data_IF_360458471406
#
_entry.id   IF_360458471406
#
_cell.length_a   1.000
_cell.length_b   1.000
_cell.length_c   1.000
_cell.angle_alpha   90.00
_cell.angle_beta   90.00
_cell.angle_gamma   90.00
#
_symmetry.space_group_name_H-M   'P 1'
#
loop_
_entity.id
_entity.type
_entity.pdbx_description
1 polymer ?
#
# COMPACT_ATOMS: atom_id res chain seq x y z
N UNK A 1 54.28 -3.64 -23.79
CA UNK A 1 53.18 -4.83 -21.93
C UNK A 1 53.08 -5.91 -22.95
N UNK A 2 53.42 -6.77 -22.12
CA UNK A 2 53.16 -8.42 -22.41
C UNK A 2 52.09 -8.86 -22.13
N UNK A 3 50.83 -9.09 -23.19
CA UNK A 3 50.13 -9.86 -23.01
C UNK A 3 49.71 -11.06 -22.81
N UNK A 4 50.09 -11.54 -21.02
CA UNK A 4 50.41 -12.93 -21.03
C UNK A 4 48.80 -13.47 -21.43
N UNK A 5 48.92 -14.38 -22.34
CA UNK A 5 48.00 -15.28 -21.97
C UNK A 5 47.64 -16.34 -21.23
N UNK A 6 46.53 -15.46 -20.43
CA UNK A 6 45.82 -15.86 -18.94
C UNK A 6 44.89 -17.12 -19.82
N UNK A 7 45.20 -18.77 -19.52
CA UNK A 7 44.45 -19.62 -20.38
C UNK A 7 43.33 -19.83 -19.49
N UNK A 8 42.11 -19.08 -20.17
CA UNK A 8 41.04 -18.22 -19.41
C UNK A 8 40.42 -20.29 -19.38
N UNK A 9 39.58 -20.15 -18.51
CA UNK A 9 38.98 -21.68 -18.29
C UNK A 9 37.66 -21.80 -19.50
N UNK A 10 37.12 -22.86 -20.24
CA UNK A 10 36.17 -22.86 -20.57
C UNK A 10 34.71 -22.01 -20.28
N UNK A 11 34.54 -22.08 -19.18
CA UNK A 11 33.63 -21.50 -18.81
C UNK A 11 33.67 -20.06 -18.54
N UNK A 12 34.95 -19.65 -18.51
CA UNK A 12 34.95 -18.06 -18.45
C UNK A 12 35.42 -17.73 -19.71
N UNK A 13 35.56 -18.41 -20.59
CA UNK A 13 35.24 -18.19 -22.11
C UNK A 13 34.12 -17.89 -22.49
N UNK A 14 33.14 -18.36 -21.90
CA UNK A 14 31.46 -18.46 -22.50
C UNK A 14 31.13 -17.59 -21.49
N UNK A 15 31.66 -16.98 -20.65
CA UNK A 15 31.67 -15.60 -19.53
C UNK A 15 31.42 -14.29 -20.38
N UNK A 16 33.02 -14.46 -20.84
CA UNK A 16 33.61 -13.78 -21.89
C UNK A 16 32.58 -12.96 -23.18
N UNK A 17 31.92 -14.32 -23.84
CA UNK A 17 31.56 -14.09 -24.66
C UNK A 17 29.36 -13.68 -24.55
N UNK A 18 29.24 -14.07 -23.48
CA UNK A 18 28.09 -13.58 -23.13
C UNK A 18 28.36 -12.78 -21.91
N UNK A 19 29.19 -11.58 -21.67
CA UNK A 19 29.55 -10.49 -20.76
C UNK A 19 28.01 -9.60 -21.15
N UNK A 20 27.74 -9.38 -21.88
CA UNK A 20 26.79 -8.40 -22.09
C UNK A 20 25.71 -8.78 -21.77
N UNK A 21 25.32 -9.66 -21.94
CA UNK A 21 23.87 -10.68 -21.39
C UNK A 21 23.80 -11.16 -19.96
N UNK A 22 24.97 -11.57 -19.43
CA UNK A 22 25.04 -11.33 -18.01
C UNK A 22 24.91 -10.74 -16.60
N UNK A 23 25.72 -9.49 -17.25
CA UNK A 23 26.06 -8.17 -16.41
C UNK A 23 25.22 -7.66 -16.81
N UNK A 24 24.92 -6.89 -17.77
CA UNK A 24 24.08 -6.21 -18.15
C UNK A 24 22.80 -5.77 -17.68
N UNK A 25 22.10 -6.82 -17.20
CA UNK A 25 20.86 -6.82 -16.45
C UNK A 25 21.16 -5.91 -15.08
N UNK A 26 22.07 -6.28 -14.62
CA UNK A 26 22.51 -5.55 -13.23
C UNK A 26 22.93 -4.47 -13.45
N UNK A 27 23.99 -3.92 -14.38
CA UNK A 27 23.66 -2.29 -14.46
C UNK A 27 22.67 -1.72 -15.05
N UNK A 28 21.53 -2.19 -15.86
CA UNK A 28 20.73 -1.35 -16.09
C UNK A 28 19.59 -1.35 -14.94
N UNK A 29 19.46 -2.49 -14.02
CA UNK A 29 18.69 -2.44 -12.85
C UNK A 29 19.24 -1.74 -11.50
N UNK A 30 20.96 -1.58 -11.84
CA UNK A 30 21.17 -0.47 -10.83
C UNK A 30 20.86 1.09 -10.63
N UNK A 31 20.70 1.52 -12.53
CA UNK A 31 20.49 2.71 -12.77
C UNK A 31 18.95 3.09 -12.95
N UNK A 32 18.20 2.06 -12.90
CA UNK A 32 16.76 1.81 -12.54
C UNK A 32 16.48 2.34 -11.41
N UNK A 33 17.18 1.28 -10.55
CA UNK A 33 17.09 1.55 -8.71
C UNK A 33 17.50 2.67 -8.26
N UNK A 34 18.19 3.48 -9.29
CA UNK A 34 18.30 5.07 -8.64
C UNK A 34 18.05 5.89 -8.89
N UNK A 35 17.27 6.16 -10.49
CA UNK A 35 16.05 6.57 -10.92
C UNK A 35 14.78 6.33 -10.14
N UNK A 36 14.30 5.61 -9.47
CA UNK A 36 13.21 5.23 -8.43
C UNK A 36 13.75 5.48 -7.22
N UNK A 37 14.78 5.52 -6.46
CA UNK A 37 15.26 6.68 -5.18
C UNK A 37 15.06 8.04 -5.53
N UNK A 38 15.20 8.65 -6.76
CA UNK A 38 14.82 9.83 -6.65
C UNK A 38 13.51 9.96 -6.59
N UNK A 39 12.39 9.04 -7.52
CA UNK A 39 11.06 9.17 -7.00
C UNK A 39 10.55 8.87 -5.40
N UNK A 40 11.27 8.22 -4.86
CA UNK A 40 11.17 7.70 -3.89
C UNK A 40 11.51 9.17 -2.66
N UNK A 41 12.52 9.81 -3.13
CA UNK A 41 13.04 11.08 -2.01
C UNK A 41 11.90 12.00 -2.80
N UNK A 42 11.50 12.32 -3.48
CA UNK A 42 10.19 13.31 -3.86
C UNK A 42 9.13 12.82 -3.22
N UNK A 43 8.97 11.82 -3.10
CA UNK A 43 7.83 11.51 -2.47
C UNK A 43 7.87 11.20 -0.80
N UNK A 44 8.89 11.25 -0.24
CA UNK A 44 9.24 11.19 0.97
C UNK A 44 8.77 12.83 1.80
N UNK A 45 10.11 13.68 0.71
CA UNK A 45 9.61 14.97 1.12
C UNK A 45 8.01 15.51 0.88
N UNK A 46 7.18 15.06 0.25
CA UNK A 46 5.82 15.47 0.14
C UNK A 46 5.04 15.09 1.43
N UNK A 47 5.43 13.67 1.58
CA UNK A 47 5.36 13.20 2.90
C UNK A 47 5.19 14.38 3.98
N UNK A 48 6.64 14.76 4.43
CA UNK A 48 6.78 15.26 5.34
C UNK A 48 6.13 16.48 5.58
N UNK A 49 6.01 17.40 4.12
CA UNK A 49 5.15 18.84 4.00
C UNK A 49 3.34 18.20 4.25
N UNK A 50 2.70 17.12 4.02
CA UNK A 50 1.64 17.04 3.86
C UNK A 50 1.61 16.37 5.57
N UNK A 51 2.05 16.00 6.31
CA UNK A 51 1.97 14.89 7.52
C UNK A 51 1.32 15.77 8.50
N UNK A 52 0.56 16.99 8.90
CA UNK A 52 0.16 17.37 10.09
C UNK A 52 -0.98 16.41 10.15
N UNK A 53 -1.15 16.52 11.60
CA UNK A 53 -2.01 15.59 12.12
C UNK A 53 -1.72 13.53 11.79
N UNK A 54 -0.77 13.33 11.32
CA UNK A 54 -0.33 12.28 10.86
C UNK A 54 0.06 11.20 12.52
N UNK A 55 0.00 10.06 12.62
CA UNK A 55 0.09 9.43 13.52
C UNK A 55 2.11 9.25 13.51
N UNK A 56 2.90 9.26 14.69
CA UNK A 56 4.06 8.81 14.79
C UNK A 56 4.46 7.74 14.17
N UNK A 57 3.54 6.50 14.34
CA UNK A 57 3.85 5.48 13.56
C UNK A 57 4.14 5.19 12.28
N UNK A 58 3.12 5.88 11.12
CA UNK A 58 3.51 6.42 10.28
C UNK A 58 4.68 6.94 9.35
N UNK A 59 4.96 8.19 10.21
CA UNK A 59 6.05 8.73 10.11
C UNK A 59 7.47 7.81 10.20
N UNK A 60 7.47 6.99 11.30
CA UNK A 60 8.70 6.19 11.49
C UNK A 60 9.00 5.37 10.57
N UNK A 61 7.45 4.48 10.11
CA UNK A 61 7.61 3.96 8.78
C UNK A 61 7.86 3.92 7.85
N UNK A 62 7.77 5.28 7.55
CA UNK A 62 8.28 6.05 6.56
C UNK A 62 9.98 6.44 6.37
N UNK A 63 9.62 7.02 7.44
CA UNK A 63 11.74 7.30 7.96
C UNK A 63 12.32 5.78 7.79
N UNK A 64 12.05 4.41 8.29
CA UNK A 64 12.77 3.77 8.37
C UNK A 64 12.72 2.86 7.05
N UNK A 65 11.90 2.99 6.41
CA UNK A 65 11.47 2.66 4.69
C UNK A 65 12.60 3.24 3.72
N UNK A 66 12.67 4.41 4.03
CA UNK A 66 13.18 5.36 3.30
C UNK A 66 15.05 5.15 3.52
N UNK A 67 15.26 5.12 4.37
CA UNK A 67 16.38 4.63 5.21
C UNK A 67 17.18 3.66 4.64
N UNK A 68 16.22 2.18 4.52
CA UNK A 68 16.49 1.20 4.38
C UNK A 68 16.51 1.22 2.61
N UNK A 69 15.60 2.03 1.80
CA UNK A 69 15.83 2.02 0.52
C UNK A 69 17.22 3.06 0.16
N UNK A 70 17.87 3.68 0.94
CA UNK A 70 18.98 4.73 0.17
C UNK A 70 20.06 3.54 0.80
N UNK A 71 20.13 2.82 1.40
CA UNK A 71 20.89 1.56 2.19
C UNK A 71 21.46 0.78 0.55
N UNK A 72 19.90 0.11 0.28
CA UNK A 72 19.90 -0.83 -0.67
C UNK A 72 20.55 0.25 -1.83
N UNK A 73 20.44 1.18 -2.26
CA UNK A 73 20.50 1.52 -3.40
C UNK A 73 22.51 1.79 -2.98
N UNK A 74 22.63 2.38 -2.32
CA UNK A 74 24.49 2.53 -2.08
C UNK A 74 25.14 1.25 -2.06
N UNK A 75 24.30 -0.17 -1.69
CA UNK A 75 24.89 -1.77 -1.81
C UNK A 75 24.19 -2.12 -3.46
N UNK A 76 23.75 -1.90 -4.60
CA UNK A 76 23.58 -1.89 -5.37
C UNK A 76 24.56 -1.00 -6.45
N UNK A 77 24.98 0.17 -6.26
CA UNK A 77 26.35 0.82 -7.01
C UNK A 77 27.24 0.11 -6.59
N UNK A 78 27.38 0.12 -5.44
CA UNK A 78 28.80 -1.19 -4.97
C UNK A 78 28.81 -2.51 -5.22
N UNK A 79 28.03 -3.05 -5.66
CA UNK A 79 27.99 -4.25 -6.46
C UNK A 79 28.60 -4.05 -7.74
N UNK A 80 27.86 -2.78 -8.49
CA UNK A 80 27.70 -2.62 -9.92
C UNK A 80 29.27 -2.51 -10.63
N UNK A 81 29.93 -1.54 -9.27
CA UNK A 81 31.25 -1.10 -9.44
C UNK A 81 31.88 -2.35 -9.21
N UNK A 82 32.32 -2.79 -8.21
CA UNK A 82 32.90 -3.95 -8.18
C UNK A 82 32.90 -5.07 -9.59
N UNK A 83 31.59 -4.82 -9.83
CA UNK A 83 31.65 -6.37 -11.07
C UNK A 83 31.93 -5.87 -12.24
N UNK A 84 32.00 -4.32 -12.72
CA UNK A 84 32.01 -4.12 -14.16
C UNK A 84 33.56 -3.31 -13.69
N UNK A 85 34.21 -2.91 -13.00
CA UNK A 85 35.28 -1.59 -12.65
C UNK A 85 36.33 -2.70 -11.89
N UNK A 86 35.99 -3.00 -11.22
CA UNK A 86 37.25 -3.12 -10.60
C UNK A 86 37.49 -5.24 -11.06
N UNK A 87 36.83 -6.04 -11.23
CA UNK A 87 37.00 -7.26 -11.79
C UNK A 87 36.44 -7.78 -13.15
N UNK A 88 36.97 -6.18 -13.69
CA UNK A 88 36.48 -6.06 -15.16
C UNK A 88 37.82 -6.97 -15.99
N UNK A 89 38.84 -6.58 -15.37
CA UNK A 89 39.89 -8.21 -15.99
C UNK A 89 40.01 -9.48 -15.85
N UNK A 90 39.32 -9.76 -14.57
CA UNK A 90 38.97 -11.51 -14.01
C UNK A 90 37.86 -11.76 -14.18
N UNK A 91 37.49 -12.20 -14.82
CA UNK A 91 36.42 -13.13 -15.47
C UNK A 91 35.91 -14.10 -14.74
N UNK A 92 36.85 -14.67 -14.61
CA UNK A 92 36.91 -15.77 -13.14
C UNK A 92 36.17 -15.71 -12.37
N UNK A 93 36.96 -14.34 -11.51
CA UNK A 93 36.78 -14.01 -10.71
C UNK A 93 35.29 -13.09 -10.28
N UNK A 94 34.70 -12.41 -11.46
CA UNK A 94 33.60 -11.86 -11.89
C UNK A 94 32.43 -12.77 -11.40
N UNK A 95 32.43 -14.04 -11.96
CA UNK A 95 31.65 -15.25 -12.26
C UNK A 95 31.61 -15.84 -10.97
N UNK A 96 32.59 -15.68 -10.22
CA UNK A 96 32.40 -16.31 -8.89
C UNK A 96 32.02 -15.64 -7.51
N UNK A 97 32.00 -14.38 -7.71
CA UNK A 97 31.46 -13.40 -7.02
C UNK A 97 29.72 -13.26 -6.74
N UNK A 98 29.23 -13.36 -8.41
CA UNK A 98 27.81 -13.56 -8.32
C UNK A 98 27.29 -14.97 -7.49
N UNK A 99 27.98 -15.67 -7.10
CA UNK A 99 27.22 -17.43 -6.58
C UNK A 99 27.23 -17.07 -4.99
N UNK A 100 28.94 -16.47 -4.55
CA UNK A 100 29.54 -17.17 -3.38
C UNK A 100 29.71 -15.82 -2.92
N UNK A 101 29.78 -14.74 -3.04
CA UNK A 101 29.97 -13.32 -2.85
C UNK A 101 28.66 -12.76 -1.24
N UNK A 102 28.77 -13.00 -0.23
CA UNK A 102 27.50 -12.57 0.86
C UNK A 102 27.34 -11.18 0.47
N UNK A 103 27.70 -10.42 0.53
CA UNK A 103 27.41 -8.73 0.30
C UNK A 103 27.03 -9.06 -1.11
N UNK A 104 27.11 -9.33 -2.32
CA UNK A 104 26.11 -9.14 -3.11
C UNK A 104 24.95 -9.91 -2.94
N UNK A 105 24.76 -11.09 -2.85
CA UNK A 105 23.64 -11.82 -2.21
C UNK A 105 22.49 -11.27 -1.19
N UNK A 106 23.04 -10.54 -0.26
CA UNK A 106 22.20 -9.33 0.46
C UNK A 106 21.41 -8.14 -0.18
N UNK A 107 21.73 -7.84 -1.11
CA UNK A 107 20.99 -7.00 -2.22
C UNK A 107 19.31 -7.56 -2.29
N UNK A 108 19.05 -9.35 -2.71
CA UNK A 108 17.97 -9.71 -2.52
C UNK A 108 17.38 -9.96 -1.01
N UNK A 109 18.46 -10.42 -0.02
CA UNK A 109 17.86 -9.85 1.01
C UNK A 109 17.35 -8.97 1.44
N UNK A 110 18.19 -7.35 1.22
CA UNK A 110 17.53 -6.85 1.47
C UNK A 110 16.03 -5.91 0.64
N UNK A 111 16.32 -6.46 -0.38
CA UNK A 111 14.96 -6.94 -0.83
C UNK A 111 13.22 -7.01 -0.37
N UNK A 112 13.86 -8.72 0.34
CA UNK A 112 13.04 -9.15 0.86
C UNK A 112 12.94 -8.27 2.33
N UNK A 113 13.72 -7.63 3.19
CA UNK A 113 13.13 -6.79 3.93
C UNK A 113 12.24 -5.77 3.47
N UNK A 114 12.52 -5.14 2.97
CA UNK A 114 11.79 -3.92 2.24
C UNK A 114 10.58 -4.53 1.78
N UNK A 115 10.16 -5.34 1.11
CA UNK A 115 8.79 -5.98 0.59
C UNK A 115 8.40 -6.52 1.83
N UNK A 116 8.63 -7.27 2.81
CA UNK A 116 8.05 -7.70 3.82
C UNK A 116 7.47 -6.68 4.90
N UNK A 117 8.08 -5.37 5.09
CA UNK A 117 8.13 -4.39 5.45
C UNK A 117 6.92 -3.51 5.17
N UNK A 118 6.98 -3.54 3.96
CA UNK A 118 5.31 -2.83 2.77
C UNK A 118 4.07 -3.64 2.86
N UNK A 119 4.84 -5.17 2.24
CA UNK A 119 3.77 -6.13 2.71
C UNK A 119 2.65 -6.22 4.24
N UNK A 120 3.36 -6.30 5.09
CA UNK A 120 3.15 -6.34 6.72
C UNK A 120 1.96 -4.91 6.97
N UNK A 121 2.42 -3.52 6.38
CA UNK A 121 1.84 -2.10 6.31
C UNK A 121 -0.11 -2.89 6.01
N UNK A 122 0.41 -3.24 4.47
CA UNK A 122 -0.87 -3.33 3.57
C UNK A 122 -1.84 -4.52 4.48
N UNK A 123 -0.77 -5.43 4.76
CA UNK A 123 -1.83 -6.71 5.44
C UNK A 123 -2.53 -6.13 6.92
N UNK A 124 -2.39 -5.58 7.53
CA UNK A 124 -2.34 -4.82 8.60
C UNK A 124 -3.79 -3.73 7.87
N UNK A 125 -3.76 -3.12 7.04
CA UNK A 125 -4.43 -2.52 6.50
C UNK A 125 -6.14 -2.83 5.59
N UNK A 126 -5.63 -3.82 5.18
CA UNK A 126 -6.01 -5.41 5.12
C UNK A 126 -6.85 -5.69 6.08
N UNK A 127 -6.55 -6.05 7.25
CA UNK A 127 -7.03 -6.52 8.42
C UNK A 127 -8.37 -5.65 9.36
N UNK A 128 -7.65 -4.29 8.97
CA UNK A 128 -8.42 -3.30 9.77
C UNK A 128 -10.01 -3.12 9.06
N UNK A 129 -9.53 -3.33 7.59
CA UNK A 129 -10.76 -2.79 6.83
C UNK A 129 -11.60 -4.26 6.37
N UNK A 130 -11.40 -5.51 6.57
CA UNK A 130 -11.71 -7.15 6.21
C UNK A 130 -12.75 -7.16 7.81
N UNK A 131 -11.88 -7.21 8.48
CA UNK A 131 -12.18 -7.50 10.44
C UNK A 131 -12.04 -9.17 9.90
N UNK A 132 -11.78 -10.01 8.84
CA UNK A 132 -11.19 -11.59 8.63
C UNK A 132 -10.20 -11.59 9.41
N UNK A 133 -10.09 -12.50 10.20
CA UNK A 133 -8.77 -13.02 11.09
C UNK A 133 -8.21 -14.04 10.49
N UNK A 134 -8.86 -15.35 9.17
CA UNK A 134 -8.85 -15.73 8.84
C UNK A 134 -7.72 -15.47 7.43
N UNK A 135 -7.92 -14.50 6.79
CA UNK A 135 -7.74 -14.24 5.64
C UNK A 135 -6.25 -13.13 6.08
N UNK A 136 -5.85 -12.58 7.37
CA UNK A 136 -5.11 -11.86 7.98
C UNK A 136 -4.12 -12.94 8.56
N UNK A 137 -4.12 -14.28 9.17
CA UNK A 137 -3.13 -15.16 9.63
C UNK A 137 -2.94 -15.66 8.12
N UNK A 138 -3.59 -15.80 6.78
CA UNK A 138 -3.02 -16.96 5.77
C UNK A 138 -2.04 -15.78 5.24
N UNK A 139 -2.64 -14.56 4.97
CA UNK A 139 -1.27 -13.11 4.34
C UNK A 139 -0.23 -13.29 5.48
N UNK A 140 -0.01 -13.21 6.85
CA UNK A 140 1.11 -12.97 8.05
C UNK A 140 1.68 -14.52 7.42
N UNK A 141 1.12 -15.66 7.82
CA UNK A 141 1.94 -16.78 7.21
C UNK A 141 2.82 -16.90 5.93
N UNK A 142 2.25 -16.23 4.94
CA UNK A 142 2.87 -16.07 3.39
C UNK A 142 4.04 -15.50 3.46
N UNK A 143 3.87 -13.52 4.37
CA UNK A 143 4.94 -13.25 4.59
C UNK A 143 6.12 -13.73 5.51
N UNK A 144 5.60 -14.28 6.98
CA UNK A 144 6.80 -15.06 7.34
C UNK A 144 7.31 -16.63 6.38
N UNK A 145 6.82 -16.97 5.56
CA UNK A 145 7.09 -17.75 4.79
C UNK A 145 8.33 -17.37 3.92
N UNK A 146 7.88 -16.32 3.24
CA UNK A 146 8.71 -15.39 2.42
C UNK A 146 10.18 -14.96 3.01
N UNK A 147 9.81 -14.46 4.37
CA UNK A 147 11.32 -13.79 4.99
C UNK A 147 12.08 -15.18 4.94
N UNK A 148 11.25 -16.49 5.84
CA UNK A 148 12.04 -17.37 6.19
C UNK A 148 13.19 -18.13 4.53
N UNK A 149 12.43 -18.20 3.98
CA UNK A 149 12.93 -18.25 2.36
C UNK A 149 14.08 -17.84 1.74
N UNK A 150 14.06 -16.60 2.19
CA UNK A 150 14.99 -15.52 1.55
C UNK A 150 16.11 -15.66 2.95
N UNK A 151 16.18 -15.84 3.99
CA UNK A 151 16.70 -16.18 5.08
C UNK A 151 17.98 -17.09 5.03
N UNK A 152 17.20 -18.38 4.23
CA UNK A 152 17.33 -19.92 4.59
C UNK A 152 18.24 -19.61 3.02
N UNK A 153 17.66 -18.82 1.46
CA UNK A 153 18.75 -19.12 0.88
C UNK A 153 19.80 -18.31 1.07
N UNK A 154 20.26 -17.05 1.87
CA UNK A 154 21.27 -16.56 2.62
C UNK A 154 22.47 -17.46 3.19
N UNK A 155 21.88 -18.35 4.23
CA UNK A 155 22.05 -19.19 4.96
C UNK A 155 22.76 -20.58 4.20
N UNK A 156 22.16 -20.56 3.00
CA UNK A 156 22.51 -21.18 1.98
C UNK A 156 23.56 -21.47 1.12
N UNK A 157 24.21 -19.99 0.67
CA UNK A 157 24.93 -19.46 0.11
C UNK A 157 26.15 -19.73 1.13
N UNK A 158 26.39 -19.28 2.30
CA UNK A 158 27.39 -19.96 3.09
C UNK A 158 27.86 -21.17 3.82
N UNK A 159 26.98 -21.60 3.26
CA UNK A 159 27.31 -23.32 3.43
C UNK A 159 27.31 -24.00 2.07
N UNK A 160 27.75 -22.62 0.63
CA UNK A 160 28.41 -23.16 -0.52
C UNK A 160 27.31 -24.21 -0.98
N UNK A 161 26.39 -24.31 -0.41
CA UNK A 161 25.13 -24.95 -0.92
C UNK A 161 23.93 -24.36 -2.14
N UNK A 162 24.55 -24.70 -3.31
CA UNK A 162 23.81 -24.05 -4.47
C UNK A 162 22.47 -24.41 -5.11
N UNK A 163 21.82 -25.58 -4.07
CA UNK A 163 20.58 -26.95 -5.09
C UNK A 163 19.74 -26.03 -4.04
N UNK A 164 20.22 -26.28 -2.51
CA UNK A 164 19.15 -25.58 -1.40
C UNK A 164 18.87 -23.86 -1.42
N UNK A 165 19.73 -23.22 -1.78
CA UNK A 165 20.02 -21.84 -2.86
C UNK A 165 18.39 -21.52 -3.01
N UNK A 166 18.63 -22.31 -4.49
CA UNK A 166 17.73 -22.11 -5.87
C UNK A 166 16.32 -22.62 -5.25
N UNK A 167 16.13 -23.77 -4.22
CA UNK A 167 15.33 -23.84 -3.72
C UNK A 167 14.34 -22.67 -2.77
N UNK A 168 15.65 -22.41 -1.89
CA UNK A 168 14.81 -21.66 -1.40
C UNK A 168 14.62 -19.96 -1.65
N UNK A 169 15.39 -19.78 -2.73
CA UNK A 169 15.27 -18.42 -3.01
C UNK A 169 13.43 -18.94 -4.02
N UNK A 170 13.11 -19.86 -4.90
CA UNK A 170 11.67 -19.95 -5.14
C UNK A 170 10.70 -19.90 -4.25
N UNK A 171 10.91 -20.50 -3.19
CA UNK A 171 9.81 -20.46 -1.97
C UNK A 171 9.35 -19.30 -1.72
N UNK A 172 10.82 -18.59 -1.27
CA UNK A 172 10.75 -17.01 -1.00
C UNK A 172 9.77 -16.27 -2.15
N UNK A 173 9.93 -16.26 -3.49
CA UNK A 173 9.77 -15.52 -4.70
C UNK A 173 8.13 -16.06 -4.94
N UNK A 174 7.90 -17.33 -4.77
CA UNK A 174 6.16 -17.78 -4.67
C UNK A 174 5.33 -17.45 -3.62
N UNK A 175 6.04 -17.05 -2.24
CA UNK A 175 5.48 -16.78 -1.10
C UNK A 175 5.16 -15.35 -1.12
N UNK A 176 6.30 -14.25 -1.46
CA UNK A 176 5.92 -12.76 -1.74
C UNK A 176 4.85 -12.77 -3.16
N UNK A 177 4.84 -13.60 -4.15
CA UNK A 177 3.12 -13.47 -5.04
C UNK A 177 2.18 -13.79 -4.79
N UNK A 178 2.04 -14.73 -3.86
CA UNK A 178 0.81 -15.75 -2.84
C UNK A 178 0.63 -14.61 -2.15
N UNK A 179 1.65 -13.81 -1.19
CA UNK A 179 1.40 -12.66 -0.15
C UNK A 179 0.60 -11.56 -0.69
N UNK A 180 1.12 -10.93 -2.09
CA UNK A 180 0.90 -9.81 -2.62
C UNK A 180 -0.30 -10.21 -3.51
N UNK A 181 -1.03 -11.36 -4.09
CA UNK A 181 -2.28 -11.06 -4.53
C UNK A 181 -3.41 -11.35 -3.74
N UNK A 182 -3.25 -12.54 -2.05
CA UNK A 182 -3.77 -12.54 -1.24
C UNK A 182 -4.59 -10.98 -0.82
N UNK A 183 -3.30 -9.83 -0.37
CA UNK A 183 -3.78 -8.63 0.11
C UNK A 183 -4.62 -7.75 -0.96
N UNK A 184 -4.02 -8.38 -2.22
CA UNK A 184 -4.85 -7.18 -3.32
C UNK A 184 -6.57 -7.71 -3.08
N UNK A 185 -6.27 -8.93 -3.62
CA UNK A 185 -7.75 -9.44 -3.93
C UNK A 185 -8.53 -9.40 -2.70
N UNK A 186 -8.11 -10.14 -1.79
CA UNK A 186 -8.77 -9.46 -0.57
C UNK A 186 -9.40 -8.10 -0.17
N UNK A 187 -8.18 -6.66 -0.31
CA UNK A 187 -8.96 -5.57 -0.16
C UNK A 187 -9.84 -5.29 -0.76
N UNK A 188 -9.68 -5.72 -2.59
CA UNK A 188 -10.26 -5.05 -3.59
C UNK A 188 -12.26 -5.81 -2.84
N UNK A 189 -12.04 -7.32 -3.07
CA UNK A 189 -13.04 -7.80 -2.69
C UNK A 189 -14.35 -7.15 -1.07
N UNK A 190 -13.32 -6.84 -0.12
CA UNK A 190 -13.82 -6.01 1.29
C UNK A 190 -14.49 -4.51 0.88
N UNK A 191 -13.85 -4.26 -0.19
CA UNK A 191 -13.62 -2.80 -0.70
C UNK A 191 -15.26 -2.82 -1.28
N UNK A 192 -15.45 -3.78 -2.34
CA UNK A 192 -16.65 -3.95 -3.22
C UNK A 192 -18.08 -4.32 -2.65
N UNK A 193 -17.57 -4.96 -1.44
CA UNK A 193 -18.99 -5.98 -0.76
C UNK A 193 -19.23 -4.56 0.33
N UNK A 194 -18.77 -3.69 0.58
CA UNK A 194 -18.80 -2.38 1.25
C UNK A 194 -19.66 -1.46 0.93
N UNK A 195 -19.53 -1.29 -0.68
CA UNK A 195 -19.65 -0.55 -1.91
C UNK A 195 -21.33 -0.07 -1.80
N UNK A 196 -22.13 -1.55 -1.41
CA UNK A 196 -23.77 -1.83 -2.25
C UNK A 196 -24.50 -0.72 -1.27
N UNK A 197 -24.15 0.09 -0.62
CA UNK A 197 -25.47 0.75 0.36
C UNK A 197 -26.15 2.01 0.22
N UNK A 198 -25.05 3.17 -0.32
CA UNK A 198 -25.17 4.04 -0.02
C UNK A 198 -24.50 5.12 -1.35
N UNK A 199 -25.19 5.75 -1.84
CA UNK A 199 -25.11 6.51 -3.07
C UNK A 199 -23.91 7.59 -2.59
N UNK A 200 -24.00 8.29 -1.64
CA UNK A 200 -22.91 8.72 -1.04
C UNK A 200 -21.53 8.59 -0.68
N UNK A 201 -22.00 6.79 0.05
CA UNK A 201 -20.78 6.25 0.65
C UNK A 201 -20.42 5.85 -0.76
N UNK A 202 -20.28 5.63 -2.07
CA UNK A 202 -20.19 5.24 -2.79
C UNK A 202 -18.55 5.68 -3.83
N UNK A 203 -18.97 6.86 -3.50
CA UNK A 203 -17.87 7.98 -4.43
C UNK A 203 -16.44 8.07 -3.54
N UNK A 204 -17.23 7.78 -2.13
CA UNK A 204 -15.27 7.95 -1.49
C UNK A 204 -15.05 6.15 -1.27
N UNK A 205 -15.39 5.32 -1.25
CA UNK A 205 -15.35 3.84 -1.27
C UNK A 205 -14.73 3.73 -2.49
N UNK A 206 -14.97 4.27 -3.94
CA UNK A 206 -15.01 4.35 -5.16
C UNK A 206 -13.18 4.77 -6.06
N UNK A 207 -13.60 5.97 -4.67
CA UNK A 207 -12.26 6.68 -4.27
C UNK A 207 -10.71 6.02 -3.49
N UNK A 208 -11.13 5.46 -2.92
CA UNK A 208 -10.26 4.50 -2.08
C UNK A 208 -10.57 3.23 -2.89
N UNK A 209 -10.83 2.81 -3.71
CA UNK A 209 -10.66 1.56 -4.18
C UNK A 209 -9.78 1.94 -5.52
N UNK A 210 -9.55 2.75 -6.24
CA UNK A 210 -8.79 3.52 -6.91
C UNK A 210 -7.33 3.67 -6.18
N UNK A 211 -7.29 4.35 -5.34
CA UNK A 211 -6.12 4.31 -4.65
C UNK A 211 -5.78 2.99 -4.14
N UNK A 212 -6.45 2.16 -3.59
CA UNK A 212 -5.63 0.54 -3.39
C UNK A 212 -5.36 0.09 -5.02
N UNK A 213 -6.20 0.19 -5.91
CA UNK A 213 -5.78 -0.68 -7.44
C UNK A 213 -4.47 0.14 -7.85
N UNK A 214 -4.57 1.96 -7.77
CA UNK A 214 -2.88 2.11 -7.91
C UNK A 214 -1.64 2.02 -6.79
N UNK A 215 -2.01 1.57 -5.93
CA UNK A 215 -0.55 1.54 -4.97
C UNK A 215 -0.24 -0.13 -5.16
N UNK A 216 -1.63 -1.23 -4.96
CA UNK A 216 -1.43 -2.63 -5.01
C UNK A 216 -1.07 -3.56 -6.48
N UNK A 217 -1.34 -3.18 -7.72
CA UNK A 217 -1.11 -3.65 -9.01
C UNK A 217 0.19 -3.21 -9.22
N UNK A 218 0.74 -2.26 -9.04
CA UNK A 218 2.57 -2.47 -9.62
C UNK A 218 3.41 -2.98 -8.80
N UNK A 219 3.56 -3.38 -7.67
CA UNK A 219 4.55 -4.36 -6.89
C UNK A 219 4.07 -6.03 -7.45
N UNK A 220 2.36 -6.04 -7.15
CA UNK A 220 2.18 -7.25 -7.26
C UNK A 220 2.30 -7.96 -8.49
N UNK A 221 2.09 -6.95 -10.04
CA UNK A 221 2.82 -7.20 -10.85
C UNK A 221 4.26 -7.32 -11.52
N UNK A 222 5.01 -6.48 -10.76
CA UNK A 222 6.73 -6.84 -10.89
C UNK A 222 6.62 -8.34 -10.16
N UNK A 223 6.16 -8.27 -9.19
CA UNK A 223 6.30 -9.34 -7.99
C UNK A 223 6.25 -10.83 -9.29
N UNK A 224 5.18 -10.60 -9.68
CA UNK A 224 5.23 -12.31 -10.80
C UNK A 224 5.42 -12.16 -11.78
N UNK A 225 6.11 -11.16 -12.73
CA UNK A 225 7.11 -10.80 -13.71
C UNK A 225 8.48 -11.43 -13.24
N UNK A 226 9.24 -10.96 -12.08
CA UNK A 226 10.32 -11.50 -11.52
C UNK A 226 10.25 -13.60 -10.84
N UNK A 227 8.72 -13.85 -10.33
CA UNK A 227 8.66 -14.91 -10.20
C UNK A 227 8.99 -16.04 -11.67
N UNK A 228 8.13 -15.24 -13.12
CA UNK A 228 7.71 -16.20 -14.00
C UNK A 228 9.23 -15.71 -14.44
N UNK A 229 10.09 -15.01 -14.74
CA UNK A 229 11.46 -14.90 -15.17
C UNK A 229 12.55 -15.32 -14.64
N UNK A 230 12.43 -15.85 -13.37
CA UNK A 230 13.35 -16.32 -12.78
C UNK A 230 13.19 -17.89 -12.47
N UNK A 231 12.04 -18.37 -13.32
CA UNK A 231 11.95 -20.01 -13.63
C UNK A 231 11.82 -20.20 -14.99
N UNK A 232 11.83 -19.01 -15.84
CA UNK A 232 11.71 -19.02 -17.57
C UNK A 232 12.96 -19.40 -17.58
N UNK A 233 14.07 -18.04 -17.94
CA UNK A 233 15.29 -17.63 -18.17
C UNK A 233 16.19 -18.45 -17.64
N UNK A 234 15.86 -19.02 -16.38
CA UNK A 234 16.72 -19.89 -15.59
C UNK A 234 17.98 -18.87 -15.17
N UNK A 235 19.09 -20.02 -14.82
CA UNK A 235 20.62 -19.50 -14.67
C UNK A 235 21.87 -18.81 -16.05
N UNK A 236 21.10 -18.56 -16.87
CA UNK A 236 21.59 -18.04 -18.37
C UNK A 236 21.40 -17.01 -18.65
N UNK A 237 20.41 -16.08 -17.76
CA UNK A 237 20.01 -14.96 -18.20
C UNK A 237 19.32 -13.96 -16.97
N UNK A 238 20.05 -13.48 -16.53
CA UNK A 238 19.69 -12.92 -15.37
C UNK A 238 19.24 -11.65 -14.78
N UNK A 239 18.32 -11.76 -16.13
CA UNK A 239 17.30 -10.63 -16.58
C UNK A 239 15.75 -10.14 -15.22
N UNK A 240 15.93 -11.43 -14.35
CA UNK A 240 15.01 -11.38 -13.24
C UNK A 240 15.90 -10.69 -12.31
N UNK A 241 16.91 -10.47 -12.29
CA UNK A 241 17.65 -9.37 -11.57
C UNK A 241 17.40 -7.74 -11.45
N UNK A 242 17.29 -7.80 -12.97
CA UNK A 242 16.61 -6.58 -13.31
C UNK A 242 15.53 -5.83 -12.55
N UNK A 243 14.66 -6.99 -12.41
CA UNK A 243 13.12 -6.36 -12.04
C UNK A 243 13.31 -7.13 -11.01
N UNK A 244 14.34 -7.53 -9.74
CA UNK A 244 14.24 -7.87 -8.84
C UNK A 244 14.76 -6.45 -7.91
N UNK A 245 16.02 -5.66 -8.50
CA UNK A 245 16.44 -4.63 -7.98
C UNK A 245 15.13 -3.28 -8.01
N UNK A 246 14.11 -3.48 -9.08
CA UNK A 246 13.17 -2.09 -9.28
C UNK A 246 12.25 -2.60 -7.74
N UNK A 247 11.32 -3.63 -7.65
CA UNK A 247 10.93 -4.65 -7.23
C UNK A 247 10.72 -3.93 -5.48
N UNK A 248 11.93 -3.77 -4.99
CA UNK A 248 11.85 -3.07 -4.02
C UNK A 248 11.11 -1.60 -3.68
N UNK A 249 11.52 -0.51 -4.39
CA UNK A 249 11.73 0.50 -4.79
C UNK A 249 9.83 0.48 -5.27
N UNK A 250 9.76 0.18 -6.10
CA UNK A 250 8.36 -0.09 -6.26
C UNK A 250 7.13 -0.27 -4.86
N UNK A 251 7.42 -1.48 -4.33
CA UNK A 251 7.04 -1.72 -2.99
C UNK A 251 7.05 -0.23 -1.91
N UNK A 252 7.75 0.52 -1.74
CA UNK A 252 8.17 1.69 -1.18
C UNK A 252 7.71 2.66 -2.01
N UNK A 253 7.12 2.82 -3.25
CA UNK A 253 6.75 4.15 -4.00
C UNK A 253 5.32 3.51 -3.67
N UNK A 254 4.87 2.50 -3.55
CA UNK A 254 3.35 2.04 -3.34
C UNK A 254 2.80 2.21 -2.16
N UNK A 255 3.58 2.25 -0.94
CA UNK A 255 3.37 2.71 0.19
C UNK A 255 3.32 4.11 0.22
N UNK A 256 3.91 4.96 -0.01
CA UNK A 256 4.80 6.41 0.14
C UNK A 256 3.31 7.34 -0.75
N UNK A 257 3.16 6.71 -1.74
CA UNK A 257 1.68 7.05 -2.80
C UNK A 257 0.66 7.06 -1.94
N UNK A 258 0.08 5.73 -0.95
CA UNK A 258 -0.75 5.37 -0.23
C UNK A 258 -0.77 6.27 0.85
N UNK A 259 0.45 6.33 1.58
CA UNK A 259 0.37 7.55 3.23
C UNK A 259 0.45 9.08 2.46
N UNK A 260 0.41 9.48 1.30
CA UNK A 260 0.28 11.06 1.00
C UNK A 260 -0.68 11.08 0.63
N UNK A 261 -1.67 10.07 -0.03
CA UNK A 261 -3.00 10.27 -0.45
C UNK A 261 -4.29 10.50 0.69
N UNK A 262 -3.72 9.48 1.90
CA UNK A 262 -4.17 9.81 2.90
C UNK A 262 -4.06 10.82 3.91
N UNK A 263 -2.48 11.73 3.82
CA UNK A 263 -2.41 12.83 4.39
C UNK A 263 -3.38 14.22 3.58
N UNK A 264 -2.80 13.94 2.13
CA UNK A 264 -3.90 14.83 1.52
C UNK A 264 -5.25 15.18 1.69
N UNK A 265 -5.97 14.01 1.83
CA UNK A 265 -7.21 13.51 2.31
C UNK A 265 -7.89 14.47 3.46
N UNK A 266 -7.20 14.09 4.72
CA UNK A 266 -6.86 14.80 5.92
C UNK A 266 -6.76 16.27 5.63
N UNK A 267 -6.17 16.68 4.68
CA UNK A 267 -5.93 18.76 4.89
C UNK A 267 -7.03 19.24 4.40
N UNK A 268 -7.34 18.21 3.09
CA UNK A 268 -8.44 18.56 2.52
C UNK A 268 -9.87 18.73 3.73
N UNK A 269 -10.16 17.88 3.65
CA UNK A 269 -11.37 17.66 5.04
C UNK A 269 -11.37 18.97 6.44
N UNK A 270 -9.75 18.78 6.66
CA UNK A 270 -9.84 19.87 7.76
C UNK A 270 -10.05 21.28 7.27
N UNK A 271 -9.74 21.61 5.84
CA UNK A 271 -9.93 22.87 5.43
C UNK A 271 -11.41 23.27 5.17
N UNK A 272 -11.95 22.22 4.65
CA UNK A 272 -13.48 22.21 4.39
C UNK A 272 -14.28 22.66 6.12
N UNK A 273 -14.13 21.84 6.67
CA UNK A 273 -14.72 22.46 8.06
C UNK A 273 -14.19 23.64 8.58
N UNK A 274 -13.35 24.74 8.13
CA UNK A 274 -12.56 25.08 8.56
C UNK A 274 -13.58 26.79 7.56
N UNK A 275 -13.49 26.48 6.37
CA UNK A 275 -14.73 27.63 5.83
C UNK A 275 -15.36 27.26 6.41
N UNK A 276 -16.49 26.30 6.37
CA UNK A 276 -18.29 26.17 7.12
C UNK A 276 -18.20 26.54 8.44
N UNK A 277 -17.42 26.83 9.48
CA UNK A 277 -17.08 27.19 10.43
C UNK A 277 -17.15 28.93 10.26
N UNK A 278 -16.34 29.52 9.34
CA UNK A 278 -16.37 31.00 8.90
C UNK A 278 -17.31 31.42 8.51
N UNK A 279 -18.15 30.99 7.44
CA UNK A 279 -19.76 31.09 6.93
C UNK A 279 -20.68 31.23 7.77
N UNK A 280 -20.47 30.41 9.09
CA UNK A 280 -21.76 30.07 10.11
C UNK A 280 -21.97 31.14 11.37
N UNK A 281 -20.69 32.14 10.68
CA UNK A 281 -20.38 32.95 12.10
C UNK A 281 -20.89 34.33 11.60
N UNK A 282 -20.73 34.60 10.14
CA UNK A 282 -21.36 36.11 9.24
C UNK A 282 -23.00 35.99 9.44
N UNK A 283 -23.80 35.13 9.29
CA UNK A 283 -24.97 34.82 9.37
C UNK A 283 -25.87 35.28 10.95
N UNK A 284 -24.92 35.57 11.99
CA UNK A 284 -25.61 35.04 13.40
C UNK A 284 -25.94 36.90 13.88
N UNK A 285 -25.41 37.23 12.90
CA UNK A 285 -25.47 39.00 13.88
C UNK A 285 -26.90 39.63 13.61
N UNK A 286 -28.01 39.05 12.84
CA UNK A 286 -29.13 39.56 12.44
C UNK A 286 -30.58 38.53 12.96
N UNK A 287 -30.26 38.13 14.24
CA UNK A 287 -31.77 37.44 14.52
C UNK A 287 -31.42 36.78 15.79
N UNK A 288 -31.50 37.72 16.84
CA UNK A 288 -32.05 37.97 18.30
C UNK A 288 -33.52 36.62 18.57
N UNK A 289 -33.70 35.13 18.82
CA UNK A 289 -34.29 34.46 19.17
C UNK A 289 -33.78 33.19 20.43
N UNK A 290 -33.73 33.49 20.83
CA UNK A 290 -33.12 32.20 22.23
C UNK A 290 -33.91 30.70 21.52
N UNK A 291 -32.76 30.17 21.04
CA UNK A 291 -32.90 28.30 21.01
C UNK A 291 -31.51 28.03 21.86
N UNK A 292 -32.67 27.04 22.69
CA UNK A 292 -31.71 26.22 24.25
C UNK A 292 -30.87 25.40 23.43
N UNK A 293 -29.65 25.28 23.35
CA UNK A 293 -28.61 24.04 23.12
C UNK A 293 -28.88 23.08 23.80
N UNK A 294 -29.35 21.76 23.57
CA UNK A 294 -29.16 20.48 23.76
C UNK A 294 -27.82 20.34 23.84
N UNK A 295 -27.37 19.10 25.02
CA UNK A 295 -25.43 18.56 25.30
C UNK A 295 -25.17 17.68 24.03
N UNK A 296 -24.08 17.94 24.15
CA UNK A 296 -23.39 17.28 23.04
C UNK A 296 -22.35 16.16 23.36
N UNK A 297 -23.16 15.03 22.98
CA UNK A 297 -22.35 13.50 23.54
C UNK A 297 -21.37 13.26 22.91
N UNK A 298 -20.08 13.15 23.44
CA UNK A 298 -18.83 13.83 22.54
C UNK A 298 -18.40 11.70 22.83
N UNK A 299 -18.83 10.79 21.56
CA UNK A 299 -18.38 9.16 21.27
C UNK A 299 -17.04 9.51 21.45
N UNK A 300 -16.37 8.41 22.04
CA UNK A 300 -14.96 8.63 22.19
C UNK A 300 -14.16 7.38 20.99
N UNK A 301 -15.10 6.99 20.19
CA UNK A 301 -14.68 5.78 18.87
C UNK A 301 -14.43 6.77 17.53
N UNK A 302 -13.67 7.73 17.40
CA UNK A 302 -13.49 8.54 15.79
C UNK A 302 -14.18 8.25 14.84
N UNK A 303 -15.67 8.08 14.56
CA UNK A 303 -16.40 8.11 13.68
C UNK A 303 -17.17 9.32 13.48
N UNK A 304 -16.69 10.45 12.87
CA UNK A 304 -17.70 11.09 12.90
C UNK A 304 -19.20 11.28 11.62
N UNK A 305 -20.18 10.99 12.27
CA UNK A 305 -21.11 10.71 11.93
C UNK A 305 -21.74 11.75 11.49
N UNK A 306 -21.86 12.60 10.59
CA UNK A 306 -22.57 13.74 10.64
C UNK A 306 -24.11 13.96 10.28
N UNK A 307 -25.02 14.35 10.67
CA UNK A 307 -26.32 14.05 10.14
C UNK A 307 -26.69 15.20 9.88
N UNK A 308 -26.64 15.39 8.69
CA UNK A 308 -27.63 16.69 8.02
C UNK A 308 -28.77 16.55 8.23
N UNK A 309 -29.54 17.08 9.63
CA UNK A 309 -31.10 17.33 9.49
C UNK A 309 -31.39 18.50 8.59
N UNK A 310 -31.72 18.21 7.33
CA UNK A 310 -32.75 19.41 6.13
C UNK A 310 -33.95 19.37 7.15
N UNK A 311 -34.30 20.21 7.82
CA UNK A 311 -35.62 20.60 7.89
C UNK A 311 -36.32 21.66 6.95
N UNK A 312 -37.29 20.95 5.85
CA UNK A 312 -37.93 21.16 5.20
C UNK A 312 -39.21 22.17 5.90
N UNK A 313 -38.92 23.65 5.99
CA UNK A 313 -40.22 24.62 6.69
C UNK A 313 -41.04 24.96 5.52
N UNK A 314 -42.70 24.14 5.68
CA UNK A 314 -43.41 24.38 4.56
C UNK A 314 -44.13 26.13 4.77
N UNK A 315 -43.75 26.82 3.61
CA UNK A 315 -44.83 28.17 3.79
C UNK A 315 -46.30 27.66 4.30
N UNK A 316 -46.38 28.02 5.71
CA UNK A 316 -47.79 28.54 6.03
C UNK A 316 -48.35 28.82 5.28
N UNK A 317 -49.82 28.99 4.78
CA UNK A 317 -50.63 29.51 3.44
C UNK A 317 -51.26 30.68 4.79
N UNK A 318 -51.45 31.98 4.45
CA UNK A 318 -52.26 32.68 5.75
C UNK A 318 -53.61 32.50 5.26
N UNK A 319 -54.23 32.75 6.61
CA UNK A 319 -55.34 32.12 7.31
C UNK A 319 -56.36 33.38 7.34
N UNK A 320 -57.77 33.85 6.08
CA UNK A 320 -58.36 34.69 6.22
C UNK A 320 -59.04 34.56 6.80
N UNK A 321 -59.09 35.63 8.28
CA UNK A 321 -59.92 35.65 8.85
C UNK A 321 -61.70 36.31 8.25
N UNK A 322 -62.39 35.72 8.53
CA UNK A 322 -63.56 35.83 8.37
C UNK A 322 -64.34 36.03 9.83
N UNK A 323 -65.04 36.85 9.71
CA UNK A 323 -66.05 37.04 11.03
C UNK A 323 -67.50 37.07 10.83
N UNK A 324 -67.96 36.06 11.15
CA UNK A 324 -69.37 35.88 11.51
C UNK A 324 -70.00 34.76 12.66
N UNK A 325 -70.30 35.07 13.63
CA UNK A 325 -71.40 34.20 14.55
C UNK A 325 -72.44 33.59 14.18
N UNK A 326 -73.67 32.92 14.97
CA UNK A 326 -73.19 31.37 15.79
C UNK A 326 -74.51 30.40 15.27
N UNK A 327 -74.46 29.71 16.02
CA UNK A 327 -75.39 28.60 15.91
C UNK A 327 -75.26 27.25 16.05
N UNK A 328 -75.16 26.39 17.20
CA UNK A 328 -75.53 25.27 17.17
C UNK A 328 -75.22 23.81 17.08
N UNK A 329 -74.92 22.79 17.76
CA UNK A 329 -75.61 21.36 18.17
C UNK A 329 -74.39 20.25 17.60
N UNK A 330 -73.98 19.55 18.53
CA UNK A 330 -73.63 18.44 18.71
C UNK A 330 -73.98 17.39 18.11
N UNK A 331 -73.28 16.28 18.79
CA UNK A 331 -73.20 14.88 18.36
C UNK A 331 -71.97 14.40 17.19
N UNK A 332 -71.27 13.33 17.57
CA UNK A 332 -71.25 11.89 17.22
C UNK A 332 -69.62 11.20 17.41
N UNK A 333 -69.49 10.87 18.66
CA UNK A 333 -68.83 9.64 18.66
C UNK A 333 -68.41 8.58 17.33
N UNK A 334 -67.68 8.04 17.47
CA UNK A 334 -67.39 6.93 16.23
C UNK A 334 -65.67 6.62 16.45
N UNK A 335 -65.31 5.54 17.42
CA UNK A 335 -64.00 4.63 17.47
C UNK A 335 -63.68 4.19 16.06
N UNK A 336 -62.44 4.02 16.17
CA UNK A 336 -61.56 2.82 15.40
C UNK A 336 -60.62 2.29 16.30
N UNK A 337 -60.17 1.19 16.57
CA UNK A 337 -59.47 0.58 17.14
C UNK A 337 -58.32 0.03 16.19
N UNK A 338 -57.28 -0.38 16.93
CA UNK A 338 -55.75 -0.61 16.36
C UNK A 338 -55.77 -2.14 16.45
N UNK A 339 -55.60 -2.81 15.64
CA UNK A 339 -54.96 -4.32 15.20
C UNK A 339 -53.78 -4.47 16.06
N UNK A 340 -53.84 -5.53 16.90
CA UNK A 340 -52.21 -5.86 17.34
C UNK A 340 -51.88 -6.89 16.74
N UNK A 341 -50.73 -7.04 15.99
CA UNK A 341 -50.51 -8.37 15.45
C UNK A 341 -49.04 -8.85 16.62
N UNK A 342 -49.26 -10.29 16.64
CA UNK A 342 -48.59 -11.44 16.86
C UNK A 342 -47.44 -11.50 16.68
N UNK A 343 -45.80 -11.72 17.98
CA UNK A 343 -44.77 -12.19 17.79
C UNK A 343 -45.00 -13.73 17.95
N UNK A 344 -44.88 -14.31 16.85
CA UNK A 344 -44.23 -15.59 17.61
C UNK A 344 -42.95 -16.64 16.70
N UNK A 345 -41.99 -16.86 17.79
CA UNK A 345 -41.20 -17.60 17.65
C UNK A 345 -41.12 -18.75 16.96
N UNK A 346 -39.98 -18.84 15.96
CA UNK A 346 -38.76 -20.13 16.07
C UNK A 346 -37.61 -19.88 15.44
#
# INVERSE_FOLDING_TARGET
MSTSNISLSPASRVFVDTRSTSLGPWVLGGFLDSILMGIIFCQVVNYFQLRHGMSRYYTSLVVFVAFLSVLKTTQAIAVVWVQNVQEYANPDVARNLLNVAWWQVSVAFMTGIIGSTVQSFFALRYFKLSRNWAGAIFICLAILLALTGICLSMISILANNVKAKVMWLLVHFVSVAIADLAITIGTCYTLRQRSTGFASTASVVNRILRMVFESAIPPTLIATIDLILSQTLGPRLLWHLFVNYSLSKVYVISLLYTLNSIAEHRKDRSTQSRSTQSNGYSNRVTSRGDIELAPRTVDRHGIFVETQVTTHVSPEHPIAVDSGLPGGRALAENDFALPKENISAT
#
